data_IF_277373565104
#
_entry.id   IF_277373565104
#
_cell.length_a   1.000
_cell.length_b   1.000
_cell.length_c   1.000
_cell.angle_alpha   90.00
_cell.angle_beta   90.00
_cell.angle_gamma   90.00
#
_symmetry.space_group_name_H-M   'P 1'
#
loop_
_entity.id
_entity.type
_entity.pdbx_description
1 polymer ?
#
# COMPACT_ATOMS: atom_id res chain seq x y z
N UNK A 1 -60.13 -10.63 28.28
CA UNK A 1 -59.64 -9.50 28.85
C UNK A 1 -57.63 -10.08 28.77
N UNK A 2 -57.08 -9.47 28.16
CA UNK A 2 -56.08 -9.60 27.49
C UNK A 2 -55.12 -9.29 28.46
N UNK A 3 -53.95 -10.32 29.23
CA UNK A 3 -53.20 -9.63 30.09
C UNK A 3 -51.89 -8.82 29.79
N UNK A 4 -51.60 -7.93 29.83
CA UNK A 4 -51.02 -6.79 29.73
C UNK A 4 -49.93 -7.64 29.96
N UNK A 5 -48.53 -7.80 29.23
CA UNK A 5 -47.29 -8.29 29.73
C UNK A 5 -46.35 -7.17 29.62
N UNK A 6 -46.55 -6.38 30.80
CA UNK A 6 -45.99 -5.40 31.39
C UNK A 6 -44.09 -5.54 31.05
N UNK A 7 -43.53 -6.80 30.96
CA UNK A 7 -42.29 -7.19 31.27
C UNK A 7 -41.76 -7.08 29.66
N UNK A 8 -42.70 -7.62 28.64
CA UNK A 8 -42.82 -7.89 27.45
C UNK A 8 -42.38 -6.51 26.36
N UNK A 9 -43.45 -5.53 26.62
CA UNK A 9 -43.28 -4.30 26.10
C UNK A 9 -42.23 -3.44 27.05
N UNK A 10 -41.47 -3.70 27.98
CA UNK A 10 -40.26 -3.26 28.64
C UNK A 10 -39.05 -3.53 27.50
N UNK A 11 -39.06 -5.00 27.62
CA UNK A 11 -38.08 -5.72 26.41
C UNK A 11 -37.92 -4.96 25.44
N UNK A 12 -39.34 -4.87 24.90
CA UNK A 12 -38.90 -4.08 23.13
C UNK A 12 -38.38 -3.29 23.61
N UNK A 13 -39.06 -1.99 24.25
CA UNK A 13 -38.43 -0.61 24.34
C UNK A 13 -37.46 -0.89 24.89
N UNK A 14 -36.72 -1.79 25.50
CA UNK A 14 -35.17 -1.63 25.54
C UNK A 14 -34.53 -2.30 24.32
N UNK A 15 -34.98 -3.23 23.61
CA UNK A 15 -34.41 -3.81 22.66
C UNK A 15 -34.13 -2.47 21.29
N UNK A 16 -35.41 -1.87 21.16
CA UNK A 16 -35.24 -0.77 20.50
C UNK A 16 -34.27 0.40 20.71
N UNK A 17 -34.11 0.42 22.19
CA UNK A 17 -33.08 1.74 22.32
C UNK A 17 -31.94 1.48 22.31
N UNK A 18 -31.30 -0.05 22.30
CA UNK A 18 -30.41 -0.61 21.73
C UNK A 18 -29.98 -0.43 20.70
N UNK A 19 -30.93 -1.15 19.79
CA UNK A 19 -30.67 -0.90 18.16
C UNK A 19 -30.58 0.75 17.93
N UNK A 20 -31.40 1.56 18.23
CA UNK A 20 -30.89 3.09 17.95
C UNK A 20 -29.40 3.31 18.21
N UNK A 21 -29.18 3.43 19.78
CA UNK A 21 -28.10 3.52 19.95
C UNK A 21 -26.93 3.34 19.25
N UNK A 22 -27.00 1.81 18.76
CA UNK A 22 -25.85 1.06 17.73
C UNK A 22 -25.68 1.69 16.53
N UNK A 23 -27.05 2.59 15.90
CA UNK A 23 -27.18 2.81 14.85
C UNK A 23 -26.59 4.61 14.81
N UNK A 24 -26.85 4.86 15.63
CA UNK A 24 -26.55 6.36 15.46
C UNK A 24 -24.71 6.56 16.17
N UNK A 25 -24.38 5.20 16.52
CA UNK A 25 -22.89 5.21 16.72
C UNK A 25 -22.16 5.04 15.38
N UNK A 26 -23.06 3.61 14.75
CA UNK A 26 -22.33 3.63 13.52
C UNK A 26 -22.22 4.61 12.34
N UNK A 27 -23.66 5.51 12.16
CA UNK A 27 -23.89 6.64 11.61
C UNK A 27 -22.56 7.97 11.57
N UNK A 28 -22.36 7.83 13.05
CA UNK A 28 -21.18 8.52 13.56
C UNK A 28 -20.15 8.38 13.27
N UNK A 29 -19.24 6.65 13.17
CA UNK A 29 -18.40 6.64 13.08
C UNK A 29 -18.08 6.56 11.50
N UNK A 30 -19.30 6.34 10.40
CA UNK A 30 -19.11 6.22 9.42
C UNK A 30 -18.72 7.96 8.54
N UNK A 31 -20.14 8.83 9.19
CA UNK A 31 -19.39 10.08 8.97
C UNK A 31 -18.13 10.55 9.41
N UNK A 32 -17.29 10.34 10.61
CA UNK A 32 -15.85 10.49 10.98
C UNK A 32 -15.19 10.16 9.89
N UNK A 33 -15.22 8.61 9.46
CA UNK A 33 -14.50 8.04 8.41
C UNK A 33 -14.72 8.96 7.14
N UNK A 34 -15.95 9.41 6.74
CA UNK A 34 -16.44 10.26 5.34
C UNK A 34 -15.80 11.59 5.54
N UNK A 35 -15.71 12.50 6.71
CA UNK A 35 -15.40 13.53 6.77
C UNK A 35 -13.61 13.37 7.01
N UNK A 36 -12.75 12.11 7.15
CA UNK A 36 -11.38 11.95 7.73
C UNK A 36 -11.29 11.73 5.95
N UNK A 37 -12.09 11.00 4.84
CA UNK A 37 -11.24 10.85 3.74
C UNK A 37 -11.75 12.25 2.36
N UNK A 38 -13.03 12.85 3.07
CA UNK A 38 -13.53 14.35 2.46
C UNK A 38 -12.39 15.18 2.77
N UNK A 39 -11.62 15.47 3.68
CA UNK A 39 -10.99 16.22 3.99
C UNK A 39 -9.73 16.08 4.05
N UNK A 40 -9.43 15.08 2.91
CA UNK A 40 -8.17 14.79 2.62
C UNK A 40 -6.99 14.36 3.47
N UNK A 41 -7.28 14.24 4.35
CA UNK A 41 -6.57 13.78 5.77
C UNK A 41 -5.97 11.94 5.18
N UNK A 42 -5.51 11.82 3.84
CA UNK A 42 -5.14 10.57 3.30
C UNK A 42 -3.73 10.43 4.44
N UNK A 43 -3.12 9.02 4.71
CA UNK A 43 -1.82 9.51 5.28
C UNK A 43 -1.23 10.13 3.85
N UNK A 44 -0.08 10.95 4.54
CA UNK A 44 0.76 11.84 3.94
C UNK A 44 1.60 10.83 3.12
N UNK A 45 1.52 10.78 1.57
CA UNK A 45 1.73 10.08 0.93
C UNK A 45 3.44 10.39 0.94
N UNK A 46 4.05 10.03 1.59
CA UNK A 46 5.55 10.17 1.67
C UNK A 46 5.94 10.22 0.47
N UNK A 47 6.16 11.64 0.20
CA UNK A 47 6.55 12.30 -1.37
C UNK A 47 7.73 11.10 -1.62
N UNK A 48 7.18 10.12 -3.01
CA UNK A 48 8.11 9.02 -4.08
C UNK A 48 9.38 9.78 -4.06
N UNK A 49 10.52 9.16 -3.49
CA UNK A 49 11.78 9.97 -3.61
C UNK A 49 12.34 10.13 -4.50
N UNK A 50 11.55 9.89 -6.03
CA UNK A 50 11.42 9.74 -7.20
C UNK A 50 12.30 8.00 -7.27
N UNK A 51 13.44 8.16 -8.44
CA UNK A 51 14.11 6.97 -8.55
C UNK A 51 14.91 7.00 -7.55
N UNK A 52 14.53 6.10 -6.44
CA UNK A 52 15.65 5.27 -5.01
C UNK A 52 16.69 4.69 -5.63
N UNK A 53 18.06 5.35 -5.48
CA UNK A 53 19.47 5.18 -5.84
C UNK A 53 20.22 3.98 -4.48
N UNK A 54 20.58 2.86 -4.35
CA UNK A 54 21.57 2.61 -3.42
C UNK A 54 22.61 2.42 -3.94
N UNK A 55 23.69 2.31 -2.67
CA UNK A 55 25.20 2.20 -3.48
C UNK A 55 25.23 0.05 -3.11
N UNK A 56 25.77 0.02 -4.83
CA UNK A 56 26.16 -1.48 -4.31
C UNK A 56 27.60 -1.89 -4.81
N UNK A 57 28.07 -2.77 -4.41
CA UNK A 57 29.55 -3.21 -4.78
C UNK A 57 29.34 -4.54 -5.54
N UNK A 58 29.91 -4.54 -6.88
CA UNK A 58 29.85 -5.64 -7.94
C UNK A 58 31.33 -6.32 -8.33
N UNK A 59 31.80 -7.30 -8.12
CA UNK A 59 33.20 -7.91 -8.27
C UNK A 59 34.32 -6.97 -7.45
N UNK A 60 33.94 -6.22 -6.26
CA UNK A 60 34.99 -5.70 -6.08
C UNK A 60 34.98 -3.99 -6.30
N UNK A 61 34.14 -4.01 -7.21
CA UNK A 61 33.72 -2.24 -7.62
C UNK A 61 32.31 -1.72 -7.28
N UNK A 62 32.64 -0.46 -6.59
CA UNK A 62 31.32 0.10 -5.58
C UNK A 62 30.85 1.20 -7.09
N UNK A 63 29.70 0.94 -6.43
CA UNK A 63 28.95 1.99 -7.91
C UNK A 63 27.55 2.56 -6.66
N UNK A 64 27.94 3.99 -6.14
CA UNK A 64 26.88 4.83 -5.19
C UNK A 64 26.14 4.79 -5.40
N UNK A 65 25.08 4.85 -6.54
CA UNK A 65 24.10 5.07 -7.03
C UNK A 65 23.76 4.44 -8.07
N UNK A 66 23.18 2.91 -7.67
CA UNK A 66 22.36 1.92 -8.73
C UNK A 66 21.09 2.84 -8.35
N UNK A 67 20.20 2.46 -9.01
CA UNK A 67 18.88 2.63 -8.87
C UNK A 67 18.00 1.31 -8.65
N UNK A 68 16.91 1.59 -7.89
CA UNK A 68 16.14 0.12 -6.72
C UNK A 68 14.91 0.27 -7.65
N UNK A 69 14.80 -0.82 -8.34
CA UNK A 69 13.59 -0.68 -9.40
C UNK A 69 12.94 -2.30 -8.66
N UNK A 70 11.91 -2.00 -7.39
CA UNK A 70 11.67 -3.12 -7.32
C UNK A 70 10.31 -3.92 -8.19
N UNK A 71 10.37 -3.42 -9.31
CA UNK A 71 9.02 -3.97 -10.25
C UNK A 71 9.96 -4.37 -11.11
N UNK A 72 11.28 -4.50 -11.40
CA UNK A 72 12.07 -4.86 -12.25
C UNK A 72 12.41 -6.55 -12.29
N UNK A 73 12.28 -7.64 -12.84
CA UNK A 73 12.75 -8.71 -13.39
C UNK A 73 14.37 -8.91 -13.52
N UNK A 74 14.94 -8.35 -14.30
CA UNK A 74 16.66 -8.08 -13.98
C UNK A 74 17.02 -7.06 -14.19
N UNK A 75 18.23 -6.95 -14.32
CA UNK A 75 19.51 -6.39 -13.43
C UNK A 75 19.95 -5.15 -14.92
N UNK A 76 19.83 -4.17 -14.82
CA UNK A 76 20.18 -3.74 -16.05
C UNK A 76 22.08 -3.30 -15.42
N UNK A 77 22.79 -3.61 -16.54
CA UNK A 77 24.61 -2.52 -15.46
C UNK A 77 24.62 -2.00 -17.01
N UNK A 78 25.12 -0.87 -16.69
CA UNK A 78 26.08 0.33 -18.01
C UNK A 78 26.87 -0.92 -18.83
N UNK A 79 27.20 -0.23 -19.66
CA UNK A 79 28.57 -0.77 -20.76
C UNK A 79 29.98 -0.36 -19.72
N UNK A 80 29.78 0.46 -19.60
CA UNK A 80 30.88 1.82 -18.77
C UNK A 80 31.66 0.51 -17.82
N UNK A 81 30.51 0.13 -16.99
CA UNK A 81 30.37 -0.51 -15.64
C UNK A 81 31.17 -1.96 -15.68
N UNK A 82 30.48 -2.58 -17.00
CA UNK A 82 30.19 -3.56 -17.52
C UNK A 82 32.04 -3.78 -18.25
N UNK A 83 32.65 -2.91 -18.84
CA UNK A 83 34.22 -2.77 -19.14
C UNK A 83 34.99 -2.65 -17.81
N UNK A 84 34.84 -1.69 -16.70
CA UNK A 84 35.54 -0.86 -15.83
C UNK A 84 35.71 -2.97 -15.21
N UNK A 85 34.48 -3.36 -14.70
CA UNK A 85 34.58 -4.86 -13.67
C UNK A 85 35.29 -5.91 -15.13
N UNK A 86 35.48 -5.65 -15.62
CA UNK A 86 36.49 -6.74 -17.01
C UNK A 86 36.08 -8.26 -17.40
N UNK A 87 34.24 -8.14 -17.20
CA UNK A 87 33.56 -9.47 -17.34
C UNK A 87 33.53 -10.13 -18.64
N UNK A 88 34.59 -9.95 -19.72
CA UNK A 88 34.92 -10.53 -20.78
C UNK A 88 34.12 -9.98 -21.86
N UNK A 89 33.54 -10.85 -22.98
CA UNK A 89 33.42 -10.40 -24.14
C UNK A 89 31.77 -10.97 -24.42
N UNK A 90 30.99 -9.55 -24.62
CA UNK A 90 29.24 -9.54 -24.74
C UNK A 90 29.49 -10.49 -25.68
N UNK A 91 28.44 -11.69 -25.52
CA UNK A 91 28.12 -12.67 -26.46
C UNK A 91 26.03 -12.10 -26.96
N UNK A 92 26.44 -11.22 -28.53
CA UNK A 92 25.38 -10.57 -28.42
C UNK A 92 23.78 -11.98 -28.84
N UNK A 93 23.48 -11.96 -28.20
CA UNK A 93 21.83 -12.66 -28.66
C UNK A 93 21.05 -12.08 -29.84
N UNK A 94 21.57 -12.94 -30.74
CA UNK A 94 20.77 -12.70 -32.32
C UNK A 94 19.62 -13.60 -31.88
N UNK A 95 18.03 -12.49 -31.87
CA UNK A 95 17.23 -13.64 -31.94
C UNK A 95 17.22 -14.43 -33.41
N UNK A 96 16.67 -15.39 -33.50
CA UNK A 96 16.55 -16.20 -34.86
C UNK A 96 15.35 -15.68 -35.55
N UNK A 97 14.83 -14.89 -35.15
CA UNK A 97 13.53 -14.21 -36.38
C UNK A 97 13.70 -12.92 -36.00
N UNK A 98 13.45 -12.20 -37.23
CA UNK A 98 13.31 -10.78 -37.65
C UNK A 98 12.18 -9.98 -36.92
#
# INVERSE_FOLDING_TARGET
>A
MIKQVPTYAKFLKDLCTVKRGLNVTKQAFLTEQVSAIIQCKSPIKYKYPGCPTISVNIGGTQVEKALLDLGASVNLLPYSVYKELGLGELKQHRSPYP
#
